data_IF_504200965705
#
_entry.id   IF_504200965705
#
_cell.length_a   1.000
_cell.length_b   1.000
_cell.length_c   1.000
_cell.angle_alpha   90.00
_cell.angle_beta   90.00
_cell.angle_gamma   90.00
#
_symmetry.space_group_name_H-M   'P 1'
#
loop_
_entity.id
_entity.type
_entity.pdbx_description
1 polymer ?
#
# COMPACT_ATOMS: atom_id res chain seq x y z
N UNK A 1 -54.37 -43.20 19.14
CA UNK A 1 -52.87 -43.05 19.48
C UNK A 1 -52.52 -41.57 19.49
N UNK A 2 -53.39 -41.25 21.00
CA UNK A 2 -52.39 -40.95 22.30
C UNK A 2 -51.89 -39.57 22.13
N UNK A 3 -51.76 -38.76 23.18
CA UNK A 3 -51.26 -37.29 23.29
C UNK A 3 -50.10 -37.71 23.95
N UNK A 4 -49.06 -36.37 23.16
CA UNK A 4 -48.04 -36.01 24.00
C UNK A 4 -47.92 -34.33 23.49
N UNK A 5 -48.59 -33.19 24.73
CA UNK A 5 -48.25 -32.45 24.65
C UNK A 5 -46.46 -32.21 25.64
N UNK A 6 -45.57 -31.30 25.63
CA UNK A 6 -44.82 -30.95 26.65
C UNK A 6 -44.87 -29.52 26.19
N UNK A 7 -45.48 -28.45 26.56
CA UNK A 7 -44.99 -26.85 26.18
C UNK A 7 -44.03 -27.02 27.80
N UNK A 8 -42.86 -26.62 27.20
CA UNK A 8 -42.11 -25.68 28.74
C UNK A 8 -41.93 -24.25 28.43
N UNK A 9 -42.68 -23.39 28.96
CA UNK A 9 -42.32 -21.75 29.07
C UNK A 9 -41.47 -21.63 30.42
N UNK A 10 -40.70 -20.37 29.72
CA UNK A 10 -40.19 -19.62 30.63
C UNK A 10 -38.72 -20.39 31.50
N UNK A 11 -37.55 -19.56 32.06
CA UNK A 11 -37.93 -18.02 31.92
C UNK A 11 -36.40 -17.32 30.86
N UNK A 12 -36.78 -16.25 30.41
CA UNK A 12 -36.40 -14.86 31.08
C UNK A 12 -35.44 -14.47 31.56
N UNK A 13 -34.22 -14.44 31.24
CA UNK A 13 -33.54 -13.81 31.93
C UNK A 13 -32.50 -12.28 30.92
N UNK A 14 -33.46 -11.17 31.46
CA UNK A 14 -33.23 -10.00 31.53
C UNK A 14 -32.14 -9.60 32.34
N UNK A 15 -30.91 -9.65 32.05
CA UNK A 15 -29.60 -8.96 32.63
C UNK A 15 -28.71 -8.04 31.55
N UNK A 16 -29.62 -6.84 31.70
CA UNK A 16 -28.81 -5.35 32.39
C UNK A 16 -27.34 -5.15 32.20
N UNK A 17 -26.89 -4.66 31.58
CA UNK A 17 -25.08 -3.73 31.77
C UNK A 17 -24.96 -4.06 32.52
N UNK A 18 -24.05 -5.05 32.25
CA UNK A 18 -22.72 -4.64 33.26
C UNK A 18 -21.40 -5.28 32.72
N UNK A 19 -20.49 -4.50 32.54
CA UNK A 19 -18.94 -4.93 32.44
C UNK A 19 -18.65 -6.37 32.26
N UNK A 20 -18.20 -6.73 31.34
CA UNK A 20 -17.52 -8.03 30.86
C UNK A 20 -15.51 -7.13 31.40
N UNK A 21 -15.74 -7.74 32.76
CA UNK A 21 -14.35 -7.83 33.44
C UNK A 21 -13.81 -8.69 32.71
N UNK A 22 -13.23 -8.75 31.56
CA UNK A 22 -12.42 -10.02 31.00
C UNK A 22 -11.03 -9.73 32.25
N UNK A 23 -10.61 -11.22 33.08
CA UNK A 23 -9.81 -11.17 33.79
C UNK A 23 -8.83 -10.36 33.34
N UNK A 24 -7.74 -9.71 33.63
CA UNK A 24 -6.66 -8.67 33.47
C UNK A 24 -5.71 -9.76 32.89
N UNK A 25 -5.45 -10.90 33.61
CA UNK A 25 -5.02 -11.88 33.14
C UNK A 25 -5.05 -12.50 31.85
N UNK A 26 -6.21 -12.80 31.52
CA UNK A 26 -6.52 -12.99 30.33
C UNK A 26 -6.41 -12.06 29.29
N UNK A 27 -6.26 -10.84 29.38
CA UNK A 27 -6.12 -9.64 28.30
C UNK A 27 -4.70 -9.68 28.37
N UNK A 28 -3.70 -9.53 29.20
CA UNK A 28 -2.26 -9.61 29.45
C UNK A 28 -1.98 -10.92 28.03
N UNK A 29 -2.29 -12.20 28.34
CA UNK A 29 -1.83 -13.12 27.58
C UNK A 29 -2.64 -13.03 25.98
N UNK A 30 -3.33 -12.09 25.55
CA UNK A 30 -3.78 -12.04 24.53
C UNK A 30 -2.97 -11.08 23.84
N UNK A 31 -2.71 -9.87 24.73
CA UNK A 31 -1.75 -8.92 24.37
C UNK A 31 -0.48 -9.09 24.13
N UNK A 32 0.02 -10.20 24.33
CA UNK A 32 1.77 -10.99 24.32
C UNK A 32 1.67 -11.20 22.97
N UNK A 33 2.38 -10.60 21.91
CA UNK A 33 2.79 -11.30 20.89
C UNK A 33 3.77 -12.06 20.50
N UNK A 34 3.41 -13.43 20.30
CA UNK A 34 4.49 -14.73 20.40
C UNK A 34 5.12 -14.49 18.55
N UNK A 35 5.75 -12.97 18.46
CA UNK A 35 6.22 -13.09 16.82
C UNK A 35 7.36 -13.18 17.12
N UNK A 36 8.01 -13.66 16.49
CA UNK A 36 9.82 -13.44 16.46
C UNK A 36 10.32 -12.27 15.92
N UNK A 37 10.29 -11.49 16.08
CA UNK A 37 11.10 -10.32 15.61
C UNK A 37 12.63 -11.06 15.01
N UNK A 38 12.46 -11.70 14.14
CA UNK A 38 13.55 -12.24 13.28
C UNK A 38 13.67 -11.23 12.18
N UNK A 39 14.70 -9.90 12.67
CA UNK A 39 14.35 -8.34 12.16
C UNK A 39 15.79 -8.61 11.03
N UNK A 40 15.84 -9.83 10.77
CA UNK A 40 17.36 -9.61 9.54
C UNK A 40 16.32 -9.07 8.60
N UNK A 41 16.87 -7.90 8.12
CA UNK A 41 16.49 -7.52 6.91
C UNK A 41 16.21 -8.39 5.71
N UNK A 42 14.83 -8.18 5.11
CA UNK A 42 14.65 -9.51 4.11
C UNK A 42 16.02 -9.54 2.97
N UNK A 43 16.29 -10.64 3.03
CA UNK A 43 17.21 -11.32 2.40
C UNK A 43 16.93 -10.42 0.72
N UNK A 44 18.39 -9.49 0.41
CA UNK A 44 18.28 -9.12 -0.67
C UNK A 44 17.66 -10.28 -1.94
N UNK A 45 16.38 -9.73 -2.21
CA UNK A 45 15.84 -10.12 -3.46
C UNK A 45 17.14 -11.09 -4.45
N UNK A 46 16.97 -12.61 -4.12
CA UNK A 46 17.82 -13.37 -4.75
C UNK A 46 18.38 -12.57 -6.30
N UNK A 47 19.36 -12.14 -6.50
CA UNK A 47 19.70 -11.84 -7.72
C UNK A 47 18.89 -12.24 -9.25
N UNK A 48 19.08 -10.64 -10.08
CA UNK A 48 18.20 -10.88 -11.09
C UNK A 48 17.32 -12.26 -11.01
N UNK A 49 16.22 -11.98 -11.40
CA UNK A 49 14.82 -12.29 -11.91
C UNK A 49 14.83 -12.78 -12.83
N UNK A 50 14.98 -13.94 -13.61
CA UNK A 50 15.48 -14.39 -14.59
C UNK A 50 14.47 -13.65 -15.98
N UNK A 51 15.13 -13.10 -17.04
CA UNK A 51 14.03 -12.46 -17.62
C UNK A 51 13.80 -11.10 -17.70
N UNK A 52 14.18 -10.79 -16.39
CA UNK A 52 14.56 -9.03 -15.69
C UNK A 52 15.82 -7.95 -16.42
N UNK A 53 16.75 -8.89 -16.82
CA UNK A 53 18.18 -8.58 -17.03
C UNK A 53 18.15 -7.99 -18.74
N UNK A 54 17.02 -8.94 -19.79
CA UNK A 54 16.93 -8.78 -21.00
C UNK A 54 16.73 -7.07 -21.28
N UNK A 55 15.27 -6.91 -20.32
CA UNK A 55 14.82 -5.53 -20.68
C UNK A 55 14.93 -4.60 -19.85
N UNK A 56 15.26 -4.52 -18.77
CA UNK A 56 16.43 -3.42 -18.14
C UNK A 56 17.54 -3.17 -18.24
N UNK A 57 17.74 -2.12 -19.01
CA UNK A 57 19.42 -1.87 -19.40
C UNK A 57 20.45 -2.31 -17.40
N UNK A 58 21.14 -3.20 -17.66
CA UNK A 58 21.98 -3.01 -16.20
C UNK A 58 22.85 -1.39 -16.12
N UNK A 59 21.83 -1.07 -15.44
CA UNK A 59 22.25 0.06 -14.63
C UNK A 59 24.18 -0.28 -14.41
N UNK A 60 24.61 0.40 -15.06
CA UNK A 60 26.43 0.36 -14.61
C UNK A 60 26.17 1.20 -13.27
N UNK A 61 26.68 0.57 -12.19
CA UNK A 61 26.55 0.85 -10.55
C UNK A 61 27.51 1.99 -10.94
N UNK A 62 28.27 2.22 -11.56
CA UNK A 62 28.96 3.81 -11.74
C UNK A 62 28.37 4.32 -11.83
N UNK A 63 27.11 4.94 -12.95
CA UNK A 63 26.71 5.64 -13.48
C UNK A 63 25.78 6.44 -13.02
N UNK A 64 26.31 7.55 -11.59
CA UNK A 64 25.54 8.23 -11.08
C UNK A 64 24.54 8.08 -10.01
N UNK A 65 24.26 8.43 -8.98
CA UNK A 65 22.88 8.38 -8.17
C UNK A 65 21.56 8.78 -9.32
N UNK A 66 20.55 7.69 -9.03
CA UNK A 66 19.59 7.86 -9.22
C UNK A 66 18.91 9.35 -9.46
N UNK A 67 18.11 9.85 -10.20
CA UNK A 67 17.37 11.23 -10.35
C UNK A 67 16.96 11.30 -9.47
N UNK A 68 16.32 10.93 -8.49
CA UNK A 68 15.37 11.06 -6.98
C UNK A 68 16.58 10.63 -5.88
N UNK A 69 17.89 10.33 -6.30
CA UNK A 69 18.59 10.55 -5.27
C UNK A 69 19.59 11.87 -4.76
N UNK A 70 19.34 12.33 -6.20
CA UNK A 70 19.83 14.12 -6.13
C UNK A 70 19.39 14.72 -4.56
N UNK A 71 20.47 15.31 -4.10
CA UNK A 71 19.74 16.28 -3.17
C UNK A 71 18.93 17.45 -3.87
N UNK A 72 18.22 18.37 -2.98
CA UNK A 72 17.36 19.66 -3.91
C UNK A 72 17.91 20.42 -4.33
N UNK A 73 17.57 20.47 -5.78
CA UNK A 73 18.34 21.92 -6.95
C UNK A 73 17.62 22.96 -5.96
N UNK A 74 18.52 24.02 -6.61
CA UNK A 74 18.44 25.66 -6.30
C UNK A 74 16.99 26.09 -6.65
N UNK A 75 16.18 25.44 -7.82
CA UNK A 75 15.11 25.52 -8.52
C UNK A 75 14.15 24.69 -7.44
N UNK A 76 13.91 23.28 -6.72
CA UNK A 76 13.36 23.06 -5.73
C UNK A 76 13.09 23.98 -4.73
N UNK A 77 14.54 24.47 -3.96
CA UNK A 77 13.86 25.75 -3.63
C UNK A 77 13.19 26.51 -3.34
N UNK A 78 13.48 27.08 -4.60
CA UNK A 78 12.60 28.60 -4.97
C UNK A 78 11.26 28.23 -5.28
N UNK A 79 10.86 26.59 -5.70
CA UNK A 79 8.87 26.42 -5.77
C UNK A 79 9.06 26.16 -4.27
N UNK A 80 9.20 25.44 -3.36
CA UNK A 80 9.03 25.59 -2.06
C UNK A 80 8.59 26.55 -1.27
N UNK A 81 9.66 27.52 -1.18
CA UNK A 81 9.54 28.85 -1.07
C UNK A 81 8.47 29.55 -1.71
N UNK A 82 7.97 29.38 -2.98
CA UNK A 82 6.97 30.04 -3.32
C UNK A 82 5.50 29.20 -3.28
N UNK A 83 5.88 27.63 -2.95
CA UNK A 83 4.76 26.89 -2.36
C UNK A 83 4.16 27.80 -0.64
N UNK A 84 5.21 28.25 -0.24
CA UNK A 84 4.90 28.67 1.20
C UNK A 84 4.62 30.12 1.40
N UNK A 85 4.47 30.55 0.44
CA UNK A 85 4.04 32.30 0.65
C UNK A 85 2.77 32.18 -0.19
N UNK A 86 2.25 30.90 -0.67
CA UNK A 86 0.99 31.15 -1.10
C UNK A 86 -0.14 30.99 -0.29
N UNK A 87 -1.36 32.10 -0.18
CA UNK A 87 -2.16 32.15 0.55
C UNK A 87 -3.24 30.11 0.79
N UNK A 88 -3.68 29.88 1.84
CA UNK A 88 -4.39 28.84 1.85
C UNK A 88 -5.12 28.19 0.52
N UNK A 89 -5.99 29.26 0.27
CA UNK A 89 -6.77 29.21 -1.36
C UNK A 89 -6.02 28.70 -2.11
N UNK A 90 -4.96 29.27 -2.46
CA UNK A 90 -3.71 29.26 -3.45
C UNK A 90 -3.19 27.76 -3.19
N UNK A 91 -2.54 27.32 -1.97
CA UNK A 91 -2.33 26.06 -1.92
C UNK A 91 -3.31 25.11 -2.18
N UNK A 92 -4.50 25.10 -1.84
CA UNK A 92 -6.35 24.12 -1.98
C UNK A 92 -5.98 24.24 -3.73
N UNK A 93 -5.36 25.63 -4.08
CA UNK A 93 -6.15 24.96 -5.79
C UNK A 93 -4.76 24.63 -6.81
N UNK A 94 -3.52 24.53 -6.11
CA UNK A 94 -2.27 23.60 -6.56
C UNK A 94 -2.07 21.98 -6.10
N UNK A 95 -2.90 22.30 -5.22
CA UNK A 95 -3.10 20.73 -4.81
C UNK A 95 -4.43 19.80 -5.82
N UNK A 96 -5.44 20.76 -6.15
CA UNK A 96 -6.36 20.53 -7.11
C UNK A 96 -5.53 19.78 -8.06
N UNK A 97 -4.96 20.66 -9.29
CA UNK A 97 -4.20 21.23 -10.29
C UNK A 97 -3.38 19.59 -9.66
N UNK A 98 -2.86 19.55 -9.05
CA UNK A 98 -1.59 18.19 -9.19
C UNK A 98 -2.44 16.94 -9.00
N UNK A 99 -3.89 17.21 -8.40
CA UNK A 99 -4.69 15.68 -8.80
C UNK A 99 -5.37 15.39 -10.23
N UNK A 100 -5.68 16.74 -10.61
CA UNK A 100 -6.42 16.63 -11.88
C UNK A 100 -4.66 16.41 -12.86
N UNK A 101 -3.67 16.56 -12.71
CA UNK A 101 -2.66 16.19 -13.87
C UNK A 101 -2.62 14.34 -13.24
N UNK A 102 -2.48 14.03 -12.44
CA UNK A 102 -2.16 12.99 -11.72
C UNK A 102 -2.98 12.01 -12.33
N UNK A 103 -4.25 12.23 -12.49
CA UNK A 103 -5.53 11.50 -12.92
C UNK A 103 -5.50 11.67 -14.45
N UNK A 104 -4.86 12.48 -15.52
CA UNK A 104 -4.68 12.18 -16.66
C UNK A 104 -3.00 11.54 -16.94
N UNK A 105 -2.46 11.71 -16.12
CA UNK A 105 -1.06 10.58 -16.18
C UNK A 105 -1.42 9.39 -16.28
N UNK A 106 -2.38 9.37 -15.14
CA UNK A 106 -2.50 7.67 -15.13
C UNK A 106 -3.82 7.30 -16.35
N UNK A 107 -4.25 8.34 -17.01
CA UNK A 107 -5.46 7.74 -17.99
C UNK A 107 -4.42 7.28 -19.54
N UNK A 108 -3.37 8.43 -19.41
CA UNK A 108 -2.15 8.37 -20.61
C UNK A 108 -1.39 7.13 -20.25
N UNK A 109 -0.62 6.82 -18.96
CA UNK A 109 -0.25 5.28 -18.90
C UNK A 109 -1.24 4.17 -19.09
N UNK A 110 -2.16 3.72 -18.88
CA UNK A 110 -3.06 2.62 -19.05
C UNK A 110 -3.04 2.43 -19.96
N UNK A 111 -3.22 3.88 -20.88
CA UNK A 111 -3.43 3.86 -22.61
C UNK A 111 -1.96 3.02 -23.33
N UNK A 112 -1.04 3.44 -23.06
CA UNK A 112 0.34 3.19 -23.21
C UNK A 112 0.59 2.20 -22.84
N UNK A 113 0.43 1.31 -21.87
CA UNK A 113 0.34 -0.33 -21.11
C UNK A 113 -0.78 -1.09 -22.10
N UNK A 114 -1.68 -0.60 -22.18
CA UNK A 114 -2.37 -1.03 -23.35
C UNK A 114 -2.40 -1.63 -24.32
N UNK A 115 -1.82 -0.39 -25.22
CA UNK A 115 -0.91 -0.35 -26.56
C UNK A 115 0.25 -1.15 -26.62
N UNK A 116 1.31 -1.94 -25.04
CA UNK A 116 2.33 -2.20 -25.62
C UNK A 116 2.08 -3.54 -25.16
N UNK A 117 0.88 -3.70 -24.63
CA UNK A 117 0.19 -5.45 -24.24
C UNK A 117 -0.06 -5.55 -25.49
N UNK A 118 -1.21 -5.05 -26.39
CA UNK A 118 -1.58 -5.49 -28.03
C UNK A 118 -0.08 -5.06 -29.09
N UNK A 119 0.77 -4.48 -28.82
CA UNK A 119 2.48 -4.63 -29.27
C UNK A 119 2.66 -5.87 -28.82
N UNK A 120 2.64 -6.29 -27.56
CA UNK A 120 3.49 -7.73 -27.60
C UNK A 120 4.93 -7.25 -27.05
N UNK A 121 5.03 -6.58 -26.57
CA UNK A 121 6.73 -6.05 -25.88
C UNK A 121 6.70 -6.24 -24.89
N UNK A 122 6.10 -6.82 -24.38
CA UNK A 122 6.26 -7.72 -22.73
C UNK A 122 6.20 -9.19 -23.09
N UNK A 123 6.22 -9.91 -24.52
CA UNK A 123 6.49 -11.29 -25.02
C UNK A 123 7.52 -11.12 -24.98
N UNK A 124 8.11 -12.09 -23.34
CA UNK A 124 9.34 -12.98 -23.71
C UNK A 124 9.30 -13.98 -25.13
N UNK A 125 10.74 -13.77 -25.70
CA UNK A 125 11.10 -14.80 -26.53
C UNK A 125 11.66 -15.96 -25.96
N UNK A 126 10.74 -16.52 -25.48
CA UNK A 126 11.49 -18.31 -24.84
C UNK A 126 11.46 -18.81 -26.20
N UNK A 127 13.02 -18.44 -26.29
CA UNK A 127 13.61 -19.32 -27.12
C UNK A 127 14.07 -20.58 -26.45
N UNK A 128 13.38 -22.00 -26.96
CA UNK A 128 12.97 -23.18 -26.77
C UNK A 128 14.27 -23.59 -27.24
#
# INVERSE_FOLDING_TARGET
MAAKQNSFVQEGVKSDAASDDIPLTSLEESLLSLEKLDRASPELWPEQIPGVSDFAPLQNVNDSPPAWNKGFTKEDYTYMQQLSSLPTSGLIMEVKKLHDLAYQLGLEEAKEMTRGKYLNIFTSKRQR
#
